data_IF_366327678087
#
_entry.id   IF_366327678087
#
_cell.length_a   1.000
_cell.length_b   1.000
_cell.length_c   1.000
_cell.angle_alpha   90.00
_cell.angle_beta   90.00
_cell.angle_gamma   90.00
#
_symmetry.space_group_name_H-M   'P 1'
#
loop_
_entity.id
_entity.type
_entity.pdbx_description
1 polymer ?
#
# COMPACT_ATOMS: atom_id res chain seq x y z
N UNK A 1 8.69 9.15 -22.37
CA UNK A 1 8.70 7.41 -22.72
C UNK A 1 10.26 7.29 -22.39
N UNK A 2 10.83 6.37 -21.87
CA UNK A 2 11.86 5.94 -21.35
C UNK A 2 13.19 6.01 -22.86
N UNK A 3 14.27 6.12 -22.46
CA UNK A 3 15.64 5.81 -23.59
C UNK A 3 15.16 4.55 -24.19
N UNK A 4 14.63 3.34 -24.24
CA UNK A 4 14.22 2.23 -24.51
C UNK A 4 12.69 2.20 -25.37
N UNK A 5 11.91 3.13 -25.12
CA UNK A 5 10.79 3.31 -25.39
C UNK A 5 9.57 2.36 -24.88
N UNK A 6 9.66 1.96 -23.72
CA UNK A 6 9.21 1.41 -22.47
C UNK A 6 8.09 2.01 -21.69
N UNK A 7 6.96 2.26 -21.55
CA UNK A 7 6.38 2.54 -20.33
C UNK A 7 6.63 2.09 -18.88
N UNK A 8 7.13 2.69 -18.20
CA UNK A 8 7.01 1.97 -16.70
C UNK A 8 5.95 2.43 -15.96
N UNK A 9 5.45 1.13 -14.99
CA UNK A 9 4.59 1.18 -14.62
C UNK A 9 4.47 0.96 -12.94
N UNK A 10 4.32 1.92 -11.94
CA UNK A 10 4.23 1.57 -10.56
C UNK A 10 3.18 1.56 -10.06
N UNK A 11 2.91 0.22 -9.07
CA UNK A 11 2.12 0.40 -8.28
C UNK A 11 1.81 1.38 -6.35
N UNK A 12 0.99 2.12 -6.80
CA UNK A 12 1.19 3.19 -5.66
C UNK A 12 -0.02 2.26 -4.60
N UNK A 13 0.54 2.55 -3.30
CA UNK A 13 0.23 1.86 -2.15
C UNK A 13 -0.35 3.09 -0.80
N UNK A 14 -1.43 2.30 -0.21
CA UNK A 14 -1.97 3.18 0.56
C UNK A 14 -2.97 2.27 1.44
N UNK A 15 -2.75 2.04 3.37
CA UNK A 15 -3.79 1.66 4.19
C UNK A 15 -4.27 0.27 3.03
N UNK A 16 -5.81 -0.03 3.00
CA UNK A 16 -6.47 -0.76 2.14
C UNK A 16 -7.08 -0.83 0.96
N UNK A 17 -6.45 0.53 0.74
CA UNK A 17 -7.00 0.69 -0.72
C UNK A 17 -7.30 2.64 -0.95
N UNK A 18 -7.94 3.05 -2.03
CA UNK A 18 -8.02 4.90 -2.04
C UNK A 18 -9.80 4.84 -1.63
N UNK A 19 -10.32 3.38 -1.54
CA UNK A 19 -11.91 3.78 -1.67
C UNK A 19 -12.18 3.99 -0.96
N UNK A 20 -12.77 4.89 0.40
CA UNK A 20 -14.06 5.41 1.50
C UNK A 20 -14.41 3.81 2.01
N UNK A 21 -14.66 3.11 1.07
CA UNK A 21 -15.74 2.20 1.54
C UNK A 21 -15.00 0.78 1.34
N UNK A 22 -13.49 0.71 0.66
CA UNK A 22 -13.00 -0.36 0.37
C UNK A 22 -12.85 -1.37 1.47
N UNK A 23 -12.57 -0.94 2.76
CA UNK A 23 -12.82 -1.97 4.14
C UNK A 23 -13.60 -2.39 3.96
N UNK A 24 -14.68 -2.57 3.81
CA UNK A 24 -16.17 -3.02 3.39
C UNK A 24 -16.49 -4.46 2.45
N UNK A 25 -15.49 -4.61 2.34
CA UNK A 25 -15.56 -5.86 0.73
C UNK A 25 -15.08 -6.86 1.70
N UNK A 26 -15.74 -8.36 1.81
CA UNK A 26 -15.65 -9.22 1.85
C UNK A 26 -14.10 -9.84 1.91
N UNK A 27 -13.76 -9.40 0.45
CA UNK A 27 -12.43 -10.12 0.41
C UNK A 27 -11.33 -8.84 0.67
N UNK A 28 -11.70 -7.82 1.46
CA UNK A 28 -11.01 -6.90 2.10
C UNK A 28 -10.09 -7.47 3.31
N UNK A 29 -9.09 -7.37 3.58
CA UNK A 29 -8.54 -8.28 5.47
C UNK A 29 -9.26 -6.70 6.25
N UNK A 30 -9.87 -7.04 7.08
CA UNK A 30 -9.87 -6.24 8.06
C UNK A 30 -9.05 -5.07 9.29
N UNK A 31 -7.83 -5.70 9.26
CA UNK A 31 -6.72 -5.51 9.66
C UNK A 31 -5.43 -5.62 9.22
N UNK A 32 -5.73 -5.75 7.37
CA UNK A 32 -4.89 -5.48 6.22
C UNK A 32 -3.79 -4.36 6.55
N UNK A 33 -4.34 -2.87 6.70
CA UNK A 33 -3.44 -2.15 6.82
C UNK A 33 -2.03 -1.82 8.18
N UNK A 34 -2.89 -2.49 9.05
CA UNK A 34 -1.27 -3.20 10.07
C UNK A 34 -0.63 -4.13 9.40
N UNK A 35 -0.79 -5.24 8.43
CA UNK A 35 -0.07 -6.61 8.25
C UNK A 35 0.59 -6.27 7.73
N UNK A 36 2.01 -6.73 7.93
CA UNK A 36 3.46 -6.79 6.93
C UNK A 36 2.75 -7.70 5.75
N UNK A 37 2.66 -8.74 6.31
CA UNK A 37 2.25 -9.74 5.43
C UNK A 37 1.03 -9.45 4.28
N UNK A 38 0.50 -8.75 4.50
CA UNK A 38 -0.37 -7.86 3.79
C UNK A 38 0.33 -7.32 1.94
N UNK A 39 1.28 -6.82 2.54
CA UNK A 39 2.15 -5.53 2.00
C UNK A 39 2.95 -6.49 1.42
N UNK A 40 3.66 -7.39 1.87
CA UNK A 40 4.55 -8.22 1.82
C UNK A 40 3.61 -9.02 0.05
N UNK A 41 2.80 -9.65 0.55
CA UNK A 41 1.69 -10.16 -1.04
C UNK A 41 1.60 -9.40 -1.94
N UNK A 42 1.37 -8.28 -1.92
CA UNK A 42 0.77 -7.08 -2.65
C UNK A 42 2.41 -6.60 -3.81
N UNK A 43 3.18 -6.58 -2.72
CA UNK A 43 4.63 -6.45 -3.57
C UNK A 43 5.11 -7.50 -4.38
N UNK A 44 5.19 -8.91 -4.20
CA UNK A 44 5.23 -9.83 -4.56
C UNK A 44 4.41 -9.87 -5.73
N UNK A 45 2.70 -9.66 -5.84
CA UNK A 45 1.73 -9.39 -6.87
C UNK A 45 2.36 -8.62 -8.05
N UNK A 46 2.95 -7.10 -7.40
CA UNK A 46 3.76 -6.22 -8.27
C UNK A 46 5.15 -7.05 -9.02
N UNK A 47 5.58 -7.49 -8.45
CA UNK A 47 6.89 -8.11 -8.73
C UNK A 47 7.08 -9.45 -9.85
N UNK A 48 5.78 -10.17 -9.80
CA UNK A 48 5.11 -10.92 -10.70
C UNK A 48 4.73 -10.62 -12.18
N UNK A 49 3.90 -9.54 -11.65
CA UNK A 49 3.60 -8.87 -13.33
C UNK A 49 4.74 -7.52 -13.67
N UNK A 50 5.90 -7.50 -13.61
CA UNK A 50 6.94 -6.52 -13.49
C UNK A 50 6.95 -5.00 -13.76
N UNK A 51 6.01 -4.79 -12.53
CA UNK A 51 5.81 -3.42 -12.59
C UNK A 51 6.76 -2.88 -11.91
N UNK A 52 7.84 -1.65 -12.19
CA UNK A 52 9.00 -1.21 -12.02
C UNK A 52 9.41 -0.73 -10.96
N UNK A 53 8.10 -0.73 -9.87
CA UNK A 53 8.28 0.29 -8.51
C UNK A 53 7.15 -0.09 -7.71
N UNK A 54 7.20 -0.06 -6.35
CA UNK A 54 5.78 0.00 -5.42
C UNK A 54 6.13 1.56 -4.88
N UNK A 55 5.17 2.43 -4.86
CA UNK A 55 4.94 3.49 -4.05
C UNK A 55 4.29 3.53 -2.68
N UNK A 56 4.59 4.18 -1.73
CA UNK A 56 3.84 4.17 -0.89
C UNK A 56 3.47 5.57 -0.17
N UNK A 57 2.26 6.28 -0.23
CA UNK A 57 2.38 7.43 0.09
C UNK A 57 1.86 7.35 1.36
N UNK A 58 2.17 8.69 2.43
CA UNK A 58 2.27 9.12 3.78
C UNK A 58 1.24 10.51 4.26
N UNK A 59 1.16 10.38 5.22
CA UNK A 59 0.45 11.99 6.01
C UNK A 59 1.05 12.05 7.01
N UNK A 60 1.71 13.25 7.89
CA UNK A 60 1.84 13.49 9.10
C UNK A 60 0.91 13.55 9.91
N UNK A 61 -0.45 12.86 9.74
CA UNK A 61 -1.65 13.19 10.64
C UNK A 61 -2.63 12.80 10.24
N UNK A 62 -3.55 12.58 11.05
CA UNK A 62 -4.81 11.91 11.08
C UNK A 62 -5.94 13.42 10.12
N UNK A 63 -6.68 13.29 9.32
CA UNK A 63 -7.15 14.36 8.95
C UNK A 63 -8.49 13.78 9.17
N UNK A 64 -9.06 13.79 9.82
CA UNK A 64 -10.61 12.86 10.20
C UNK A 64 -11.06 13.81 11.73
N UNK A 65 -12.00 14.08 11.84
CA UNK A 65 -12.84 14.38 12.61
C UNK A 65 -13.67 13.12 13.70
N UNK A 66 -13.91 13.10 14.82
CA UNK A 66 -14.51 11.89 15.44
C UNK A 66 -16.09 12.78 15.81
N UNK A 67 -16.45 12.90 14.57
CA UNK A 67 -17.95 13.59 14.66
C UNK A 67 -19.15 12.72 14.08
N UNK A 68 -19.56 12.37 14.53
CA UNK A 68 -20.19 12.00 15.89
C UNK A 68 -19.26 11.27 16.14
N UNK A 69 -18.83 11.36 17.21
CA UNK A 69 -17.90 10.01 18.46
C UNK A 69 -18.20 8.63 18.31
N UNK A 70 -17.27 8.24 17.99
CA UNK A 70 -16.45 7.02 17.29
C UNK A 70 -17.12 6.69 15.93
N UNK A 71 -16.75 8.05 15.23
CA UNK A 71 -16.67 7.98 14.03
C UNK A 71 -15.38 7.62 13.26
N UNK A 72 -14.11 8.19 14.18
CA UNK A 72 -13.10 7.64 13.65
C UNK A 72 -12.26 6.50 13.98
N UNK A 73 -13.11 5.58 14.74
CA UNK A 73 -12.57 4.39 14.46
C UNK A 73 -13.22 3.30 13.78
N UNK A 74 -13.78 4.27 12.87
CA UNK A 74 -14.91 3.12 11.47
C UNK A 74 -13.92 3.94 10.29
N UNK A 75 -12.88 4.85 10.29
CA UNK A 75 -12.41 5.50 9.49
C UNK A 75 -10.83 4.67 9.31
N UNK A 76 -11.05 4.55 7.34
CA UNK A 76 -10.05 3.56 7.22
C UNK A 76 -8.33 4.02 7.07
N UNK A 77 -8.47 4.96 7.36
CA UNK A 77 -7.34 6.18 7.28
C UNK A 77 -6.56 6.88 8.71
N UNK A 78 -7.19 5.90 9.73
CA UNK A 78 -6.63 6.03 11.07
C UNK A 78 -5.55 5.13 11.50
N UNK A 79 -5.10 4.32 10.62
CA UNK A 79 -3.92 3.45 11.00
C UNK A 79 -3.18 2.74 10.24
N UNK A 80 -2.09 3.20 9.37
CA UNK A 80 -1.16 2.40 8.73
C UNK A 80 0.60 2.10 9.26
N UNK A 81 1.05 1.32 8.28
CA UNK A 81 2.47 0.98 8.79
C UNK A 81 3.05 2.05 7.97
N UNK A 82 4.65 2.48 8.85
CA UNK A 82 5.25 3.72 8.35
C UNK A 82 6.03 3.75 7.22
N UNK A 83 6.08 4.58 6.46
CA UNK A 83 6.33 3.91 4.99
C UNK A 83 7.87 3.35 5.37
N UNK A 84 8.65 4.17 5.47
CA UNK A 84 10.23 4.26 5.43
C UNK A 84 10.72 2.41 6.12
N UNK A 85 9.81 2.45 7.49
CA UNK A 85 9.94 1.05 8.15
C UNK A 85 9.74 -0.14 7.40
N UNK A 86 8.81 0.36 6.42
CA UNK A 86 7.85 -0.75 5.72
C UNK A 86 8.42 -1.15 4.28
N UNK A 87 8.72 -0.10 3.57
CA UNK A 87 10.11 0.09 2.52
C UNK A 87 11.17 -1.12 2.71
N UNK A 88 11.45 -0.97 4.04
CA UNK A 88 12.97 -1.08 4.72
C UNK A 88 13.04 -3.04 4.45
N UNK A 89 11.62 -3.22 4.88
CA UNK A 89 11.39 -4.64 5.06
C UNK A 89 11.12 -5.36 4.01
N UNK A 90 10.39 -4.77 3.01
CA UNK A 90 9.95 -5.59 1.82
C UNK A 90 11.79 -5.36 0.69
N UNK A 91 12.22 -4.28 0.89
CA UNK A 91 13.31 -4.38 0.12
C UNK A 91 13.91 -5.77 0.59
N UNK A 92 14.35 -6.00 1.77
CA UNK A 92 14.95 -7.32 2.19
C UNK A 92 14.15 -8.70 2.04
N UNK A 93 13.04 -8.83 1.27
CA UNK A 93 12.28 -9.58 1.27
C UNK A 93 11.35 -10.10 -0.13
N UNK A 94 11.94 -9.03 -1.34
CA UNK A 94 11.22 -9.20 -2.59
C UNK A 94 12.77 -8.90 -2.95
N UNK A 95 12.51 -9.16 -4.62
CA UNK A 95 14.08 -9.13 -5.53
C UNK A 95 13.72 -8.23 -6.72
N UNK A 96 14.00 -7.81 -7.48
CA UNK A 96 14.09 -7.05 -9.18
C UNK A 96 14.19 -8.23 -9.75
N UNK A 97 13.09 -8.95 -10.27
CA UNK A 97 13.41 -9.75 -11.15
C UNK A 97 14.29 -9.91 -12.75
N UNK A 98 15.27 -9.99 -12.45
CA UNK A 98 16.35 -9.23 -13.61
C UNK A 98 15.97 -9.66 -14.87
N UNK A 99 15.17 -8.31 -15.76
CA UNK A 99 15.24 -7.92 -17.19
C UNK A 99 16.05 -7.34 -17.24
N UNK A 100 17.67 -6.86 -17.03
CA UNK A 100 18.57 -6.27 -17.79
C UNK A 100 17.92 -6.74 -19.67
#
# INVERSE_FOLDING_TARGET
MTKDGKMRLGLLMRYLGYHVAGRRHPDVPADGALSFAHFLNTARKAEAAHLDMVFFADGLGIRANDNPKGSLARDMRNAELEPITLLAALGATTSLGGSH
#
